data_IF_543594417954
#
_entry.id   IF_543594417954
#
_cell.length_a   1.000
_cell.length_b   1.000
_cell.length_c   1.000
_cell.angle_alpha   90.00
_cell.angle_beta   90.00
_cell.angle_gamma   90.00
#
_symmetry.space_group_name_H-M   'P 1'
#
loop_
_entity.id
_entity.type
_entity.pdbx_description
1 polymer ?
#
# COMPACT_ATOMS: atom_id res chain seq x y z
N UNK A 1 5.22 -13.87 12.47
CA UNK A 1 5.25 -12.70 11.59
C UNK A 1 4.01 -11.88 12.39
N UNK A 2 4.06 -10.68 12.81
CA UNK A 2 3.03 -10.04 13.55
C UNK A 2 2.45 -9.20 12.71
N UNK A 3 1.16 -8.19 12.88
CA UNK A 3 0.20 -7.37 12.23
C UNK A 3 -0.02 -6.42 13.12
N UNK A 4 0.38 -5.16 13.58
CA UNK A 4 -0.22 -4.62 14.43
C UNK A 4 -1.92 -4.04 14.69
N UNK A 5 -2.09 -4.41 13.53
CA UNK A 5 -4.11 -4.51 13.08
C UNK A 5 -4.39 -5.93 12.27
N UNK A 6 -5.45 -6.07 11.96
CA UNK A 6 -6.37 -6.59 11.17
C UNK A 6 -5.69 -6.35 9.86
N UNK A 7 -5.46 -7.49 8.76
CA UNK A 7 -5.19 -7.51 8.06
C UNK A 7 -6.20 -7.77 6.77
N UNK A 8 -6.41 -7.62 5.66
CA UNK A 8 -7.00 -7.82 4.56
C UNK A 8 -6.43 -7.54 3.05
N UNK A 9 -6.11 -8.42 2.29
CA UNK A 9 -5.42 -8.62 0.99
C UNK A 9 -6.54 -9.11 0.14
N UNK A 10 -6.67 -8.47 -1.00
CA UNK A 10 -7.29 -9.15 -2.42
C UNK A 10 -6.22 -8.71 -3.69
N UNK A 11 -5.27 -10.14 -4.30
CA UNK A 11 -4.57 -10.10 -5.18
C UNK A 11 -4.93 -9.90 -6.75
N UNK A 12 -6.55 -10.27 -6.63
CA UNK A 12 -7.31 -10.41 -8.04
C UNK A 12 -7.52 -8.86 -8.61
N UNK A 13 -7.34 -8.57 -9.58
CA UNK A 13 -7.66 -7.25 -9.68
C UNK A 13 -9.63 -7.02 -10.09
N UNK A 14 -9.94 -6.03 -9.18
CA UNK A 14 -10.97 -5.98 -9.18
C UNK A 14 -11.63 -5.45 -10.09
N UNK A 15 -11.20 -4.93 -11.38
CA UNK A 15 -11.29 -3.49 -12.44
C UNK A 15 -10.95 -4.23 -13.27
N UNK A 16 -11.69 -4.79 -14.47
CA UNK A 16 -11.14 -4.54 -15.91
C UNK A 16 -10.53 -3.60 -16.80
N UNK A 17 -9.81 -3.75 -17.62
CA UNK A 17 -9.28 -2.09 -18.58
C UNK A 17 -10.89 -1.57 -19.16
N UNK A 18 -10.76 -0.71 -19.53
CA UNK A 18 -11.84 0.34 -19.59
C UNK A 18 -13.37 0.41 -18.65
N UNK A 19 -13.29 -0.16 -17.48
CA UNK A 19 -13.72 -0.05 -16.31
C UNK A 19 -13.19 1.40 -15.75
N UNK A 20 -14.52 2.40 -15.23
CA UNK A 20 -13.83 3.17 -14.31
C UNK A 20 -13.74 2.98 -12.66
N UNK A 21 -13.01 3.48 -12.32
CA UNK A 21 -12.22 3.10 -10.88
C UNK A 21 -12.63 4.13 -9.94
N UNK A 22 -12.91 3.73 -9.12
CA UNK A 22 -13.80 5.48 -8.15
C UNK A 22 -12.99 5.01 -7.22
N UNK A 23 -11.65 5.23 -6.36
CA UNK A 23 -11.62 5.00 -4.84
C UNK A 23 -11.96 5.77 -3.94
N UNK A 24 -12.76 6.86 -4.26
CA UNK A 24 -13.53 7.13 -3.06
C UNK A 24 -14.17 6.51 -2.47
N UNK A 25 -15.34 5.68 -3.84
CA UNK A 25 -16.29 4.93 -3.01
C UNK A 25 -16.00 3.71 -2.57
N UNK A 26 -14.93 2.89 -3.07
CA UNK A 26 -13.74 2.31 -2.39
C UNK A 26 -13.76 2.35 -1.16
N UNK A 27 -12.91 2.84 -0.65
CA UNK A 27 -12.04 3.49 0.75
C UNK A 27 -13.40 3.43 1.48
N UNK A 28 -14.77 4.05 1.24
CA UNK A 28 -15.33 3.76 2.08
C UNK A 28 -16.05 2.44 2.53
N UNK A 29 -15.83 1.72 1.72
CA UNK A 29 -16.13 0.67 2.38
C UNK A 29 -15.37 -0.03 3.37
N UNK A 30 -14.06 0.78 3.69
CA UNK A 30 -12.98 -0.03 4.93
C UNK A 30 -13.66 0.10 5.86
N UNK A 31 -13.57 -0.65 7.17
CA UNK A 31 -13.98 -1.01 8.22
C UNK A 31 -13.08 -0.02 9.52
N UNK A 32 -12.22 -1.17 9.60
CA UNK A 32 -10.67 -1.45 10.45
C UNK A 32 -9.67 -2.02 9.97
N UNK A 33 -8.36 -1.81 10.74
CA UNK A 33 -7.03 -2.30 10.43
C UNK A 33 -6.47 -1.84 9.01
N UNK A 34 -6.07 -2.72 8.47
CA UNK A 34 -5.29 -2.47 7.07
C UNK A 34 -5.81 -3.29 6.26
N UNK A 35 -6.46 -2.72 4.56
CA UNK A 35 -6.69 -3.45 3.51
C UNK A 35 -5.89 -3.01 2.43
N UNK A 36 -5.91 -4.21 1.92
CA UNK A 36 -5.19 -3.73 0.46
C UNK A 36 -5.80 -4.44 -0.96
N UNK A 37 -6.66 -3.99 -1.46
CA UNK A 37 -7.09 -4.30 -2.89
C UNK A 37 -6.09 -4.03 -4.44
N UNK A 38 -6.08 -4.95 -4.85
CA UNK A 38 -5.93 -4.98 -6.24
C UNK A 38 -7.04 -4.35 -6.51
N UNK A 39 -6.79 -3.16 -7.43
CA UNK A 39 -7.75 -2.57 -8.89
C UNK A 39 -7.18 -3.13 -9.75
N UNK A 40 -6.28 -3.06 -10.62
CA UNK A 40 -5.96 -3.09 -11.74
C UNK A 40 -4.48 -3.40 -11.71
N UNK A 41 -4.45 -4.23 -13.34
CA UNK A 41 -3.01 -4.71 -13.62
C UNK A 41 -2.51 -3.13 -15.17
N UNK A 42 -1.69 -3.39 -15.07
CA UNK A 42 -1.26 -2.17 -16.18
C UNK A 42 0.69 -3.12 -16.51
N UNK A 43 0.43 -3.55 -17.66
CA UNK A 43 1.31 -4.27 -18.26
C UNK A 43 1.63 -5.66 -16.89
N UNK A 44 3.47 -5.10 -16.89
CA UNK A 44 3.80 -6.47 -15.17
C UNK A 44 3.36 -5.84 -14.01
N UNK A 45 2.73 -4.66 -13.87
CA UNK A 45 2.67 -4.00 -12.85
C UNK A 45 0.97 -4.20 -12.05
N UNK A 46 0.79 -4.03 -10.83
CA UNK A 46 -0.99 -3.43 -10.20
C UNK A 46 -0.76 -2.34 -9.45
N UNK A 47 -1.84 -2.32 -9.61
CA UNK A 47 -2.22 -0.74 -8.45
C UNK A 47 -3.15 -1.27 -7.85
N UNK A 48 -2.92 -1.01 -6.17
CA UNK A 48 -3.13 -1.64 -5.09
C UNK A 48 -3.69 -0.28 -4.08
N UNK A 49 -5.09 -0.26 -3.50
CA UNK A 49 -5.81 0.66 -3.02
C UNK A 49 -5.43 -0.01 -1.22
N UNK A 50 -4.58 0.67 -0.75
CA UNK A 50 -4.53 0.38 0.81
C UNK A 50 -5.67 1.55 1.50
N UNK A 51 -6.17 0.89 3.00
CA UNK A 51 -6.51 1.79 3.55
C UNK A 51 -6.48 1.43 4.68
N UNK A 52 -6.35 2.34 5.84
CA UNK A 52 -5.99 1.57 6.81
C UNK A 52 -5.21 2.65 8.00
N UNK A 53 -5.31 2.07 9.46
CA UNK A 53 -4.46 2.93 10.31
C UNK A 53 -3.83 1.96 11.56
N UNK A 54 -2.26 2.25 11.84
CA UNK A 54 -1.50 1.77 12.87
C UNK A 54 -0.33 1.47 11.98
N UNK A 55 0.71 0.80 12.22
CA UNK A 55 1.62 0.12 12.36
C UNK A 55 1.45 -1.16 11.29
N UNK A 56 2.44 -1.17 10.12
CA UNK A 56 2.63 -2.41 9.53
C UNK A 56 4.10 -2.88 10.06
N UNK A 57 4.22 -4.49 9.82
CA UNK A 57 5.67 -4.77 10.05
C UNK A 57 6.61 -4.63 9.48
N UNK A 58 8.02 -4.58 9.93
CA UNK A 58 8.95 -4.63 8.97
C UNK A 58 9.02 -5.93 7.65
N UNK A 59 9.51 -5.26 6.68
CA UNK A 59 9.61 -6.15 5.67
C UNK A 59 10.67 -5.76 4.94
N UNK A 60 10.95 -7.03 3.56
CA UNK A 60 11.42 -6.19 2.56
C UNK A 60 10.94 -6.97 1.20
N UNK A 61 11.33 -6.63 -0.52
CA UNK A 61 10.81 -7.13 -1.21
C UNK A 61 12.12 -7.65 -1.77
N UNK A 62 12.33 -9.16 -2.54
CA UNK A 62 13.61 -8.84 -2.77
C UNK A 62 13.82 -8.82 -4.61
N UNK A 63 13.14 -8.51 -5.27
CA UNK A 63 13.06 -8.52 -6.75
C UNK A 63 12.24 -7.31 -7.20
N UNK A 64 11.29 -6.32 -6.18
CA UNK A 64 10.69 -5.57 -6.78
C UNK A 64 10.69 -4.02 -6.05
N UNK A 65 10.50 -2.90 -6.29
CA UNK A 65 10.41 -1.69 -5.96
C UNK A 65 8.97 -1.48 -5.79
N UNK A 66 8.66 -0.89 -4.67
CA UNK A 66 7.15 -0.27 -4.18
C UNK A 66 6.87 1.26 -3.87
N UNK A 67 5.70 1.89 -4.79
CA UNK A 67 5.69 2.65 -4.84
C UNK A 67 4.59 3.12 -4.58
N UNK A 68 4.87 4.17 -3.26
CA UNK A 68 3.47 4.68 -2.32
C UNK A 68 3.03 6.27 -2.99
N UNK A 69 1.49 6.21 -3.05
CA UNK A 69 0.99 7.52 -3.11
C UNK A 69 0.23 7.94 -2.16
N UNK A 70 0.31 8.77 -1.35
CA UNK A 70 -0.86 9.36 -0.31
C UNK A 70 -2.27 10.29 -0.78
N UNK A 71 -3.65 9.59 -0.77
CA UNK A 71 -4.70 9.99 -1.06
C UNK A 71 -5.05 10.88 -0.06
N UNK A 72 -5.16 10.87 1.20
CA UNK A 72 -5.81 11.45 2.10
C UNK A 72 -5.22 10.45 3.42
N UNK A 73 -4.80 11.29 4.61
CA UNK A 73 -4.04 11.16 5.89
C UNK A 73 -2.56 11.03 5.44
N UNK A 74 -1.90 10.62 6.94
CA UNK A 74 -0.70 10.49 6.80
C UNK A 74 0.36 9.54 6.62
N UNK A 75 0.97 8.94 5.87
CA UNK A 75 1.79 7.57 5.81
C UNK A 75 3.50 8.05 6.35
N UNK A 76 3.83 7.13 7.16
CA UNK A 76 5.13 7.67 7.77
C UNK A 76 5.98 6.07 6.89
N UNK A 77 6.80 6.44 6.25
CA UNK A 77 7.71 4.72 5.82
C UNK A 77 9.17 5.21 6.74
N UNK A 78 9.00 4.31 7.50
CA UNK A 78 10.38 4.01 8.77
C UNK A 78 11.20 3.12 7.69
N UNK A 79 12.44 3.66 7.42
CA UNK A 79 13.71 2.72 7.07
C UNK A 79 14.57 2.96 8.30
N UNK A 80 15.49 2.31 7.77
CA UNK A 80 16.39 1.74 8.89
C UNK A 80 17.33 2.82 9.77
N UNK A 81 17.57 4.01 8.71
CA UNK A 81 18.11 5.33 9.65
C UNK A 81 17.19 6.52 9.61
N UNK A 82 16.17 6.17 8.93
CA UNK A 82 15.34 7.49 8.78
C UNK A 82 13.78 7.24 8.86
N UNK A 83 13.27 8.13 8.59
CA UNK A 83 11.40 7.56 8.55
C UNK A 83 11.34 9.49 7.16
N UNK A 84 10.06 8.72 7.02
CA UNK A 84 9.57 9.66 5.25
C UNK A 84 8.14 10.09 6.01
N UNK A 85 7.78 11.35 6.20
CA UNK A 85 6.10 11.09 6.06
C UNK A 85 6.17 11.45 4.59
N UNK A 86 4.64 11.24 4.38
CA UNK A 86 3.78 11.54 3.11
C UNK A 86 2.55 12.11 3.45
N UNK A 87 2.38 13.37 2.79
CA UNK A 87 0.86 14.08 3.07
C UNK A 87 0.32 14.01 1.84
N UNK A 88 -1.44 14.24 1.89
CA UNK A 88 -1.75 14.10 0.21
C UNK A 88 -1.03 14.46 -0.46
N UNK A 89 -0.92 13.65 -1.83
CA UNK A 89 -0.46 14.06 -2.68
C UNK A 89 0.90 13.95 -3.10
N UNK A 90 1.75 13.49 -2.21
CA UNK A 90 3.05 13.40 -1.90
C UNK A 90 3.54 11.74 -2.13
N UNK A 91 4.19 11.35 -2.45
CA UNK A 91 5.13 9.96 -2.72
C UNK A 91 6.55 9.26 -2.94
N UNK A 92 6.75 8.26 -2.41
CA UNK A 92 8.26 8.01 -2.11
C UNK A 92 8.07 6.34 -3.21
N UNK A 93 8.86 6.11 -3.20
CA UNK A 93 9.48 4.82 -3.76
C UNK A 93 10.75 4.02 -2.60
N UNK A 94 10.08 2.74 -2.48
CA UNK A 94 11.05 1.80 -1.88
C UNK A 94 11.86 0.44 -2.76
N UNK A 95 13.20 1.34 -2.88
CA UNK A 95 13.35 0.00 -3.71
C UNK A 95 14.15 -1.16 -3.36
N UNK A 96 13.74 -2.19 -3.84
CA UNK A 96 14.15 -3.59 -3.55
C UNK A 96 15.09 -3.74 -2.36
N UNK A 97 14.85 -4.47 -1.64
CA UNK A 97 16.04 -5.25 -1.21
C UNK A 97 16.07 -4.40 0.56
N UNK A 98 14.96 -3.26 0.60
CA UNK A 98 15.10 -2.01 1.64
C UNK A 98 14.26 -2.35 2.78
N UNK A 99 14.99 -2.98 3.72
CA UNK A 99 13.90 -3.43 4.82
C UNK A 99 13.29 -1.66 5.31
N UNK A 100 12.08 -1.85 5.54
CA UNK A 100 10.81 -0.44 5.55
C UNK A 100 9.80 -1.54 6.48
N UNK A 101 8.94 -0.30 7.42
CA UNK A 101 7.52 -0.60 7.35
C UNK A 101 6.81 0.63 6.99
N UNK A 102 5.60 0.69 7.23
CA UNK A 102 4.76 1.70 6.94
C UNK A 102 4.07 1.69 8.20
N UNK A 103 3.31 3.09 8.85
CA UNK A 103 2.51 3.58 9.69
C UNK A 103 1.53 4.54 9.00
N UNK A 104 0.09 4.29 9.01
CA UNK A 104 -0.83 5.39 9.09
C UNK A 104 -0.80 5.74 10.30
N UNK A 105 -0.90 6.98 10.37
CA UNK A 105 -1.44 7.82 11.27
C UNK A 105 -2.62 8.22 11.11
N UNK A 106 -3.62 8.02 11.72
CA UNK A 106 -4.84 7.95 11.86
C UNK A 106 -5.18 7.53 10.39
N UNK A 107 -6.75 7.26 9.85
CA UNK A 107 -6.97 6.58 8.53
C UNK A 107 -6.09 6.85 7.40
N UNK A 108 -5.57 6.15 7.10
CA UNK A 108 -5.03 6.77 5.31
C UNK A 108 -5.66 6.13 4.37
N UNK A 109 -5.67 6.37 3.67
CA UNK A 109 -5.47 6.15 2.18
C UNK A 109 -4.82 6.24 1.01
N UNK A 110 -4.14 4.88 0.20
CA UNK A 110 -3.13 5.16 -0.69
C UNK A 110 -3.01 4.69 -1.39
N UNK A 111 -2.69 5.04 -2.64
CA UNK A 111 -2.06 3.92 -3.79
C UNK A 111 -0.84 3.03 -3.92
N UNK A 112 -0.72 2.06 -4.10
CA UNK A 112 0.55 1.37 -4.66
C UNK A 112 0.86 1.14 -5.54
N UNK A 113 1.95 0.74 -6.27
CA UNK A 113 2.10 0.65 -8.16
C UNK A 113 3.26 -0.52 -7.57
N UNK A 114 3.49 -1.62 -7.83
CA UNK A 114 4.17 -2.26 -7.69
C UNK A 114 4.27 -3.64 -8.29
N UNK A 115 5.01 -4.65 -9.21
CA UNK A 115 4.94 -5.63 -9.61
C UNK A 115 3.83 -6.59 -9.20
N UNK A 116 3.14 -7.27 -10.66
CA UNK A 116 2.50 -8.01 -9.90
C UNK A 116 2.43 -9.62 -9.30
N UNK A 117 3.96 -9.78 -9.27
CA UNK A 117 3.81 -10.73 -7.67
C UNK A 117 4.27 -10.67 -7.10
N UNK A 118 4.45 -9.14 -5.86
CA UNK A 118 5.15 -8.76 -5.19
C UNK A 118 4.07 -9.37 -4.38
N UNK A 119 4.59 -9.61 -2.75
CA UNK A 119 3.87 -10.46 -1.61
C UNK A 119 3.64 -8.88 -0.89
N UNK A 120 2.39 -8.84 -0.63
CA UNK A 120 2.09 -8.15 0.27
C UNK A 120 2.49 -7.76 1.37
N UNK A 121 2.79 -8.67 2.55
CA UNK A 121 3.67 -8.92 3.55
C UNK A 121 4.86 -8.82 3.31
N UNK A 122 5.76 -8.99 2.40
CA UNK A 122 6.81 -9.00 2.20
C UNK A 122 7.26 -10.55 1.82
N UNK A 123 8.16 -10.32 1.65
CA UNK A 123 8.99 -11.75 1.09
C UNK A 123 9.79 -12.62 2.22
#
# INVERSE_FOLDING_TARGET
>A
MEFDSAHWHDTESAFDPLELIDTQALQEQWKEGWSSQTLCQVNDCVVRLGVGHGKFHWHKHDNEDEFFFVIEGTLRIHLDERSVELNPGQAFTVPRQVVHRTEAVGRTVILMVEGATIMPTGD
#
